data_IF_877486933380
#
_entry.id   IF_877486933380
#
_cell.length_a   1.000
_cell.length_b   1.000
_cell.length_c   1.000
_cell.angle_alpha   90.00
_cell.angle_beta   90.00
_cell.angle_gamma   90.00
#
_symmetry.space_group_name_H-M   'P 1'
#
loop_
_entity.id
_entity.type
_entity.pdbx_description
1 polymer ?
#
# COMPACT_ATOMS: atom_id res chain seq x y z
N UNK A 1 24.05 25.04 -17.76
CA UNK A 1 22.90 24.59 -17.11
C UNK A 1 22.82 24.67 -16.14
N UNK A 2 22.68 26.06 -15.36
CA UNK A 2 22.12 26.03 -13.90
C UNK A 2 20.64 25.56 -13.42
N UNK A 3 20.33 24.09 -13.52
CA UNK A 3 20.01 23.53 -12.57
C UNK A 3 19.35 24.28 -11.35
N UNK A 4 18.47 25.78 -11.49
CA UNK A 4 17.99 26.40 -10.37
C UNK A 4 16.93 25.89 -9.30
N UNK A 5 17.71 25.83 -8.44
CA UNK A 5 17.88 24.65 -7.02
C UNK A 5 16.18 24.53 -7.05
N UNK A 6 15.80 23.49 -6.01
CA UNK A 6 14.60 23.30 -5.96
C UNK A 6 13.83 24.44 -5.19
N UNK A 7 14.91 25.13 -4.61
CA UNK A 7 14.67 26.79 -3.57
C UNK A 7 13.81 27.98 -4.67
N UNK A 8 14.19 27.78 -5.68
CA UNK A 8 13.58 28.79 -6.85
C UNK A 8 12.32 28.46 -7.18
N UNK A 9 11.93 27.11 -7.07
CA UNK A 9 10.27 26.51 -7.10
C UNK A 9 9.31 26.87 -6.13
N UNK A 10 10.02 27.13 -4.84
CA UNK A 10 9.62 27.54 -3.52
C UNK A 10 9.06 29.12 -3.91
N UNK A 11 10.59 29.92 -4.24
CA UNK A 11 10.59 31.35 -4.52
C UNK A 11 9.64 32.04 -5.48
N UNK A 12 8.89 30.81 -6.36
CA UNK A 12 8.03 31.28 -7.31
C UNK A 12 7.12 32.04 -7.07
N UNK A 13 6.81 32.36 -6.18
CA UNK A 13 5.18 32.96 -5.31
C UNK A 13 4.16 32.05 -5.58
N UNK A 14 4.17 31.21 -5.20
CA UNK A 14 3.07 29.80 -4.79
C UNK A 14 2.18 28.64 -5.90
N UNK A 15 3.20 28.82 -7.03
CA UNK A 15 2.72 27.67 -7.95
C UNK A 15 3.12 26.41 -7.70
N UNK A 16 4.48 25.98 -6.62
CA UNK A 16 5.17 25.19 -6.21
C UNK A 16 3.95 23.88 -5.48
N UNK A 17 3.78 24.94 -4.76
CA UNK A 17 2.74 24.12 -3.48
C UNK A 17 1.01 23.28 -4.38
N UNK A 18 1.01 23.94 -5.41
CA UNK A 18 -0.11 23.48 -6.25
C UNK A 18 0.52 21.77 -6.86
N UNK A 19 1.37 22.17 -7.58
CA UNK A 19 2.52 20.80 -7.90
C UNK A 19 2.64 19.84 -7.11
N UNK A 20 3.59 20.42 -6.02
CA UNK A 20 3.55 19.23 -4.65
C UNK A 20 2.54 18.60 -4.22
N UNK A 21 1.63 20.06 -4.23
CA UNK A 21 0.25 19.04 -3.42
C UNK A 21 -0.32 17.64 -4.24
N UNK A 22 -0.15 18.12 -5.62
CA UNK A 22 -1.44 16.76 -6.36
C UNK A 22 -0.69 15.38 -6.19
N UNK A 23 0.79 15.97 -6.52
CA UNK A 23 2.17 14.81 -6.13
C UNK A 23 1.48 13.78 -4.69
N UNK A 24 1.40 15.30 -3.91
CA UNK A 24 1.28 14.28 -2.29
C UNK A 24 -0.02 14.14 -2.53
N UNK A 25 -1.14 14.56 -3.04
CA UNK A 25 -2.19 13.63 -3.34
C UNK A 25 -2.11 12.22 -3.73
N UNK A 26 -1.94 12.13 -4.96
CA UNK A 26 -1.33 10.84 -5.29
C UNK A 26 -0.98 9.78 -4.10
N UNK A 27 0.20 10.55 -4.04
CA UNK A 27 0.66 9.34 -3.38
C UNK A 27 0.33 9.02 -1.62
N UNK A 28 -0.86 10.14 -1.45
CA UNK A 28 -1.79 9.93 -0.33
C UNK A 28 -2.51 8.49 -0.55
N UNK A 29 -3.41 8.89 -1.48
CA UNK A 29 -3.95 7.86 -2.29
C UNK A 29 -3.57 6.48 -2.15
N UNK A 30 -2.59 6.43 -2.86
CA UNK A 30 -1.85 5.24 -3.18
C UNK A 30 -1.03 4.58 -1.76
N UNK A 31 -1.03 5.61 -0.87
CA UNK A 31 -0.55 4.89 0.71
C UNK A 31 -1.72 4.02 1.26
N UNK A 32 -2.68 4.76 0.97
CA UNK A 32 -4.27 4.30 1.80
C UNK A 32 -4.30 3.13 1.13
N UNK A 33 -4.36 2.94 -0.20
CA UNK A 33 -5.17 1.59 -0.34
C UNK A 33 -3.78 1.05 -0.70
N UNK A 34 -2.42 0.44 -0.16
CA UNK A 34 -1.71 -0.31 0.05
C UNK A 34 -1.80 -0.55 1.43
N UNK A 35 -2.31 0.43 2.64
CA UNK A 35 -2.61 0.19 3.80
C UNK A 35 -4.21 -0.95 3.85
N UNK A 36 -5.29 -0.03 3.38
CA UNK A 36 -6.38 -1.34 2.73
C UNK A 36 -5.86 -2.71 2.92
N UNK A 37 -5.27 -2.71 1.65
CA UNK A 37 -4.94 -3.55 0.77
C UNK A 37 -3.90 -4.78 2.16
N UNK A 38 -3.22 -4.10 2.68
CA UNK A 38 -2.60 -4.80 3.78
C UNK A 38 -4.01 -5.10 5.07
N UNK A 39 -4.52 -4.43 5.14
CA UNK A 39 -5.66 -4.98 6.17
C UNK A 39 -6.33 -6.04 5.76
N UNK A 40 -6.78 -6.04 4.61
CA UNK A 40 -7.43 -6.72 3.84
C UNK A 40 -6.79 -8.30 3.49
N UNK A 41 -5.32 -8.43 3.42
CA UNK A 41 -4.15 -9.23 3.23
C UNK A 41 -4.30 -10.35 4.40
N UNK A 42 -4.43 -9.69 5.88
CA UNK A 42 -4.72 -10.09 6.90
C UNK A 42 -5.86 -11.05 7.12
N UNK A 43 -6.74 -10.59 6.38
CA UNK A 43 -7.79 -11.81 6.36
C UNK A 43 -7.62 -12.85 5.23
N UNK A 44 -7.39 -12.53 4.40
CA UNK A 44 -7.38 -13.43 3.35
C UNK A 44 -6.48 -14.63 3.81
N UNK A 45 -5.24 -14.54 4.35
CA UNK A 45 -3.98 -15.07 5.02
C UNK A 45 -4.50 -15.90 6.38
N UNK A 46 -5.50 -15.47 6.97
CA UNK A 46 -5.96 -15.87 8.13
C UNK A 46 -7.23 -17.34 7.59
N UNK A 47 -7.93 -16.99 6.66
CA UNK A 47 -8.89 -17.76 6.07
C UNK A 47 -8.18 -18.81 5.47
N UNK A 48 -7.10 -18.38 4.85
CA UNK A 48 -6.30 -19.58 4.07
C UNK A 48 -5.47 -20.66 4.81
N UNK A 49 -4.92 -20.15 5.95
CA UNK A 49 -4.30 -20.84 6.94
C UNK A 49 -5.16 -21.89 7.69
N UNK A 50 -6.87 -21.54 7.79
CA UNK A 50 -7.13 -22.25 8.72
C UNK A 50 -8.35 -22.91 7.58
N UNK A 51 -7.98 -23.36 6.28
CA UNK A 51 -8.45 -24.50 5.55
C UNK A 51 -7.62 -25.20 5.45
N UNK A 52 -6.49 -25.29 5.36
CA UNK A 52 -5.08 -26.09 5.49
C UNK A 52 -5.42 -27.06 6.36
N UNK A 53 -5.15 -25.98 7.56
CA UNK A 53 -5.39 -27.15 9.08
C UNK A 53 -6.72 -28.11 9.01
N UNK A 54 -7.79 -27.71 8.62
CA UNK A 54 -8.82 -28.76 8.77
C UNK A 54 -8.39 -29.90 7.30
N UNK A 55 -8.21 -29.91 5.95
CA UNK A 55 -7.27 -30.77 5.50
C UNK A 55 -6.52 -31.76 6.03
N UNK A 56 -5.46 -31.04 6.73
CA UNK A 56 -4.50 -32.17 6.98
C UNK A 56 -4.91 -33.03 7.90
N UNK A 57 -5.86 -32.40 8.82
CA UNK A 57 -6.30 -33.00 9.91
C UNK A 57 -7.58 -34.29 9.21
N UNK A 58 -8.53 -34.17 8.19
CA UNK A 58 -9.01 -34.81 7.63
C UNK A 58 -8.47 -35.60 6.23
N UNK A 59 -6.91 -35.31 5.96
CA UNK A 59 -6.19 -35.89 5.11
C UNK A 59 -5.59 -37.49 6.42
N UNK A 60 -5.16 -36.90 6.97
CA UNK A 60 -4.72 -37.99 8.40
C UNK A 60 -5.68 -39.02 8.75
N UNK A 61 -6.74 -38.36 8.62
CA UNK A 61 -8.10 -39.37 9.05
C UNK A 61 -8.60 -40.39 8.00
N UNK A 62 -8.28 -39.74 6.57
CA UNK A 62 -8.62 -40.51 5.74
C UNK A 62 -7.24 -41.82 5.34
N UNK A 63 -6.60 -41.62 5.88
CA UNK A 63 -4.89 -42.60 5.56
C UNK A 63 -4.73 -43.67 6.46
N UNK A 64 -5.74 -43.84 7.53
CA UNK A 64 -5.71 -44.96 8.21
C UNK A 64 -7.46 -46.29 8.29
#
# INVERSE_FOLDING_TARGET
MNWGSAADFWAMGGYGFFVWGSYAAVVAVIAIELWLLRARRRSAVAEVGAVNLKQDTARSANSQ
#
